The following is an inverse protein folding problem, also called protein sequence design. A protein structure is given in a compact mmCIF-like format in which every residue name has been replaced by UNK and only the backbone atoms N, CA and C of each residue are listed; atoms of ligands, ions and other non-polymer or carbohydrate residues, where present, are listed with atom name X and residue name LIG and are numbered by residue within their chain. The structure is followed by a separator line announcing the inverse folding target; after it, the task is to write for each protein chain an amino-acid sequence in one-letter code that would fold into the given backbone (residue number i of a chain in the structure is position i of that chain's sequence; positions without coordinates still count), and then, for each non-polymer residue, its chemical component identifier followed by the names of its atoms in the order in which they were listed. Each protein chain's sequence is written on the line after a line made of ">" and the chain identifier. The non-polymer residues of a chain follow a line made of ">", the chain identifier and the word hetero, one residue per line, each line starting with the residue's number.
data_IF_754544133563
#
_entry.id   IF_754544133563
#
_cell.length_a   1.000
_cell.length_b   1.000
_cell.length_c   1.000
_cell.angle_alpha   90.00
_cell.angle_beta   90.00
_cell.angle_gamma   90.00
#
_symmetry.space_group_name_H-M   'P 1'
#
loop_
_entity.id
_entity.type
_entity.pdbx_description
1 polymer ?
#
# COMPACT_ATOMS: atom_id res chain seq x y z
N UNK A 1 -1.06 -13.46 -9.22
CA UNK A 1 -1.16 -11.86 -9.42
C UNK A 1 0.27 -11.23 -9.53
N UNK A 2 0.75 -10.49 -11.21
CA UNK A 2 1.83 -10.18 -10.91
C UNK A 2 1.50 -8.94 -10.80
N UNK A 3 1.84 -8.14 -9.93
CA UNK A 3 1.67 -6.58 -8.81
C UNK A 3 2.89 -5.90 -9.76
N UNK A 4 2.23 -4.86 -10.25
CA UNK A 4 3.54 -3.66 -10.70
C UNK A 4 3.16 -2.63 -9.95
N UNK A 5 4.33 -2.43 -9.16
CA UNK A 5 4.19 -1.22 -8.24
C UNK A 5 5.54 -0.03 -8.73
N UNK A 6 5.24 0.94 -8.79
CA UNK A 6 5.68 2.60 -8.87
C UNK A 6 5.38 2.83 -7.77
N UNK A 7 6.44 3.99 -6.92
CA UNK A 7 6.50 5.18 -6.28
C UNK A 7 7.37 6.18 -6.52
N UNK A 8 7.11 7.33 -6.00
CA UNK A 8 8.39 8.49 -5.88
C UNK A 8 9.37 8.11 -4.91
N UNK A 9 10.32 8.44 -5.10
CA UNK A 9 11.74 7.77 -4.48
C UNK A 9 11.73 9.00 -3.27
N UNK A 10 11.21 10.69 -3.16
CA UNK A 10 11.00 11.03 -2.56
C UNK A 10 9.97 11.39 -1.32
N UNK A 11 9.18 10.57 -2.04
CA UNK A 11 7.69 9.70 -0.94
C UNK A 11 8.29 8.66 0.21
N UNK A 12 9.15 7.49 -0.26
CA UNK A 12 9.77 6.63 0.03
C UNK A 12 10.64 7.17 1.26
N UNK A 13 11.72 8.27 0.72
CA UNK A 13 12.58 8.67 1.96
C UNK A 13 11.41 9.17 2.88
N UNK A 14 10.22 10.22 2.79
CA UNK A 14 9.99 10.85 3.53
C UNK A 14 8.90 9.39 4.61
N UNK A 15 8.52 8.53 4.07
CA UNK A 15 8.14 7.15 4.59
C UNK A 15 8.80 6.69 5.68
N UNK A 16 10.02 6.41 5.14
CA UNK A 16 11.03 5.59 5.97
C UNK A 16 11.29 6.51 7.19
N UNK A 17 11.50 7.76 7.24
CA UNK A 17 12.00 8.69 8.20
C UNK A 17 10.59 8.77 8.80
N UNK A 18 9.27 8.48 8.47
CA UNK A 18 8.00 8.85 9.65
C UNK A 18 7.59 7.59 9.82
N UNK A 19 8.19 6.14 9.61
CA UNK A 19 7.11 4.94 10.12
C UNK A 19 7.89 3.44 9.75
N UNK A 20 9.58 4.39 9.79
CA UNK A 20 10.78 3.13 9.39
C UNK A 20 10.42 2.21 8.35
N UNK A 21 9.50 2.45 7.85
CA UNK A 21 8.82 1.40 5.96
C UNK A 21 9.50 1.70 5.37
N UNK A 22 9.91 0.91 4.47
CA UNK A 22 10.12 1.09 2.66
C UNK A 22 9.15 0.62 2.14
N UNK A 23 8.84 0.91 0.50
CA UNK A 23 7.92 0.53 0.27
C UNK A 23 7.81 -0.82 -0.73
N UNK A 24 9.32 -1.44 -0.54
CA UNK A 24 9.08 -2.73 -0.75
C UNK A 24 8.83 -3.37 -0.30
N UNK A 25 9.19 -3.10 1.24
CA UNK A 25 8.30 -4.28 2.21
C UNK A 25 7.05 -4.43 2.61
N UNK A 26 6.51 -2.88 2.45
CA UNK A 26 5.07 -1.95 2.71
C UNK A 26 4.33 -2.79 1.53
N UNK A 27 4.93 -3.51 0.17
CA UNK A 27 3.84 -4.14 -0.60
C UNK A 27 3.98 -5.92 -0.71
N UNK A 28 4.78 -5.78 0.48
CA UNK A 28 4.77 -7.54 0.31
C UNK A 28 3.35 -7.55 0.63
N UNK A 29 2.37 -6.95 1.36
CA UNK A 29 1.38 -6.77 1.87
C UNK A 29 0.32 -7.74 0.58
N UNK A 30 0.68 -7.28 -0.90
CA UNK A 30 -0.59 -7.89 -1.79
C UNK A 30 -0.40 -9.05 -2.11
N UNK A 31 0.81 -9.83 -1.34
CA UNK A 31 0.74 -10.99 -1.45
C UNK A 31 0.67 -11.91 -0.14
N UNK A 32 -0.34 -11.22 0.38
CA UNK A 32 -1.01 -12.28 1.76
C UNK A 32 -2.35 -12.34 1.94
N UNK A 33 -2.50 -13.47 1.47
CA UNK A 33 -3.78 -14.36 1.25
C UNK A 33 -4.95 -13.65 2.09
N UNK A 34 -5.16 -13.34 3.38
CA UNK A 34 -6.23 -12.57 4.04
C UNK A 34 -5.68 -11.10 4.22
N UNK A 35 -5.33 -10.16 2.97
CA UNK A 35 -5.07 -8.73 3.20
C UNK A 35 -6.94 -8.23 3.02
N UNK A 36 -7.13 -7.20 3.18
CA UNK A 36 -8.62 -6.12 3.07
C UNK A 36 -8.12 -5.47 2.84
N UNK A 37 -8.81 -5.48 1.40
CA UNK A 37 -8.33 -3.81 0.59
C UNK A 37 -9.87 -3.06 0.67
N UNK A 38 -10.12 -1.75 1.23
CA UNK A 38 -11.18 -1.01 0.76
C UNK A 38 -11.34 0.23 0.51
N UNK A 39 -12.01 0.72 -0.26
CA UNK A 39 -12.25 2.12 -1.05
C UNK A 39 -12.04 3.14 -0.29
N UNK A 40 -11.19 4.40 -0.30
CA UNK A 40 -11.45 5.25 0.47
C UNK A 40 -12.10 6.43 0.28
N UNK A 41 -13.75 6.33 0.13
CA UNK A 41 -14.42 7.27 -0.39
C UNK A 41 -14.32 8.85 -0.24
N UNK A 42 -13.81 9.06 1.31
CA UNK A 42 -13.30 10.26 1.90
C UNK A 42 -12.42 10.69 1.02
N UNK A 43 -11.33 10.48 0.50
CA UNK A 43 -10.56 11.03 0.31
C UNK A 43 -9.85 10.67 -1.20
N UNK A 44 -10.66 10.00 -1.96
CA UNK A 44 -10.83 9.82 -3.74
C UNK A 44 -11.43 10.78 -4.40
N UNK A 45 -11.41 11.86 -3.88
CA UNK A 45 -12.05 13.21 -4.77
C UNK A 45 -11.89 13.42 -5.62
N UNK A 46 -9.81 13.78 -5.80
CA UNK A 46 -9.28 13.85 -7.17
C UNK A 46 -8.36 12.53 -7.48
N UNK A 47 -8.31 11.29 -6.97
CA UNK A 47 -7.69 10.43 -7.23
C UNK A 47 -8.16 9.50 -6.40
N UNK A 48 -8.88 7.91 -7.58
CA UNK A 48 -8.89 6.62 -6.66
C UNK A 48 -8.09 6.26 -5.34
N UNK A 49 -8.59 6.79 -4.22
CA UNK A 49 -7.67 5.58 -3.13
C UNK A 49 -8.09 4.85 -2.63
N UNK A 50 -7.22 3.80 -2.48
CA UNK A 50 -7.62 2.80 -1.32
C UNK A 50 -6.71 2.13 -0.72
N UNK A 51 -6.85 1.34 0.67
CA UNK A 51 -6.54 1.11 1.96
C UNK A 51 -6.25 -0.05 1.67
N UNK A 52 -5.47 -0.47 1.67
CA UNK A 52 -4.93 -2.32 2.33
C UNK A 52 -4.08 -2.69 3.31
N UNK A 53 -4.88 -3.45 4.30
CA UNK A 53 -4.38 -3.40 5.39
C UNK A 53 -4.31 -5.16 5.65
N UNK A 54 -2.71 -5.66 5.80
CA UNK A 54 -2.43 -6.96 5.91
C UNK A 54 -1.19 -7.50 6.51
N UNK A 55 -0.55 -8.32 6.52
CA UNK A 55 0.91 -9.10 7.17
C UNK A 55 1.57 -8.71 5.84
N UNK A 56 2.54 -7.79 6.07
CA UNK A 56 3.73 -7.81 5.65
C UNK A 56 4.80 -9.18 5.38
N UNK A 57 5.92 -9.16 4.47
CA UNK A 57 6.52 -10.93 4.86
C UNK A 57 7.25 -11.34 5.95
N UNK A 58 7.13 -10.23 7.09
CA UNK A 58 7.58 -10.07 8.04
C UNK A 58 6.92 -10.41 9.15
N UNK A 59 5.54 -10.56 8.87
CA UNK A 59 4.59 -10.92 9.78
C UNK A 59 4.22 -10.00 10.62
N UNK A 60 4.36 -8.65 10.09
CA UNK A 60 3.80 -7.48 10.68
C UNK A 60 2.54 -6.77 10.27
N UNK A 61 1.60 -6.58 10.58
CA UNK A 61 0.53 -6.02 10.40
C UNK A 61 0.77 -4.61 9.89
N UNK A 62 0.35 -3.84 8.55
CA UNK A 62 0.99 -2.96 7.57
C UNK A 62 -0.61 -2.46 7.50
N UNK A 63 -0.62 -0.98 7.32
CA UNK A 63 -1.84 0.06 6.76
C UNK A 63 -1.07 0.33 5.04
N UNK A 64 -1.54 0.50 4.45
CA UNK A 64 -0.92 0.66 2.75
C UNK A 64 -1.84 1.08 2.12
N UNK A 65 -1.70 2.80 1.84
CA UNK A 65 -2.24 3.45 1.08
C UNK A 65 -1.53 4.01 -0.52
N UNK A 66 -2.71 3.28 -1.14
CA UNK A 66 -2.33 2.95 -2.88
C UNK A 66 -3.22 4.19 -3.65
N UNK A 67 -3.20 3.95 -5.16
CA UNK A 67 -3.92 4.36 -5.90
C UNK A 67 -3.99 2.73 -6.97
N UNK A 68 -4.99 2.21 -7.51
CA UNK A 68 -5.01 1.25 -8.08
C UNK A 68 -5.54 1.58 -9.96
N UNK A 69 -5.03 1.30 -10.77
CA UNK A 69 -5.42 1.66 -11.99
C UNK A 69 -6.58 0.61 -12.52
N UNK A 70 -6.72 -0.68 -11.66
CA UNK A 70 -7.56 -1.74 -11.97
C UNK A 70 -8.42 -1.86 -10.53
N UNK A 71 -9.86 -1.86 -10.95
CA UNK A 71 -10.75 -2.37 -10.37
C UNK A 71 -10.40 -3.58 -9.96
N UNK A 72 -10.01 -3.85 -8.62
CA UNK A 72 -10.11 -5.31 -8.18
C UNK A 72 -11.39 -6.20 -8.59
#
# INVERSE_FOLDING_TARGET
>A
MDYNFDWNPAKEKQNIRKHQLNFLLASTVFRHPYQLTIYDEEHSQDEDRWITIGLDETGILRVVIQMANQKQ
#
